data_IF_454749823430
#
_entry.id   IF_454749823430
#
_cell.length_a   1.000
_cell.length_b   1.000
_cell.length_c   1.000
_cell.angle_alpha   90.00
_cell.angle_beta   90.00
_cell.angle_gamma   90.00
#
_symmetry.space_group_name_H-M   'P 1'
#
loop_
_entity.id
_entity.type
_entity.pdbx_description
1 polymer ?
#
# COMPACT_ATOMS: atom_id res chain seq x y z
N UNK A 1 -1.96 13.69 -10.32
CA UNK A 1 -0.73 14.69 -10.89
C UNK A 1 -1.00 15.77 -10.21
N UNK A 2 -2.13 16.61 -10.15
CA UNK A 2 -2.56 17.80 -9.87
C UNK A 2 -1.39 18.61 -8.62
N UNK A 3 -1.76 17.71 -7.68
CA UNK A 3 -1.15 18.17 -5.94
C UNK A 3 0.28 17.72 -6.03
N UNK A 4 0.76 17.10 -7.03
CA UNK A 4 2.43 16.86 -7.17
C UNK A 4 2.67 17.70 -7.92
N UNK A 5 2.41 18.64 -8.77
CA UNK A 5 2.32 19.39 -9.87
C UNK A 5 2.51 21.01 -8.89
N UNK A 6 1.38 21.39 -7.88
CA UNK A 6 1.35 22.15 -7.17
C UNK A 6 2.53 22.48 -5.92
N UNK A 7 2.84 21.26 -5.23
CA UNK A 7 4.36 20.54 -4.69
C UNK A 7 5.50 21.07 -5.22
N UNK A 8 5.63 21.07 -6.73
CA UNK A 8 6.91 21.27 -7.27
C UNK A 8 6.74 22.63 -7.67
N UNK A 9 5.85 23.30 -8.19
CA UNK A 9 5.65 24.87 -8.30
C UNK A 9 6.23 25.63 -7.41
N UNK A 10 5.45 24.97 -5.80
CA UNK A 10 5.97 25.47 -4.97
C UNK A 10 7.48 25.29 -4.17
N UNK A 11 8.16 24.40 -4.90
CA UNK A 11 9.30 24.05 -4.45
C UNK A 11 10.61 23.79 -5.77
N UNK A 12 11.08 24.94 -6.11
CA UNK A 12 11.80 25.16 -7.70
C UNK A 12 13.16 24.10 -7.40
N UNK A 13 13.40 24.25 -6.28
CA UNK A 13 15.10 23.56 -6.29
C UNK A 13 14.32 21.87 -5.47
N UNK A 14 13.61 21.69 -6.09
CA UNK A 14 13.60 19.83 -5.86
C UNK A 14 13.55 19.29 -7.06
N UNK A 15 15.10 18.69 -7.15
CA UNK A 15 15.82 17.75 -8.06
C UNK A 15 14.82 16.00 -8.41
N UNK A 16 14.39 15.56 -7.41
CA UNK A 16 14.15 14.26 -7.11
C UNK A 16 13.27 13.95 -6.77
N UNK A 17 12.13 13.27 -7.61
CA UNK A 17 10.66 12.87 -7.35
C UNK A 17 10.63 11.36 -7.30
N UNK A 18 10.35 10.47 -6.23
CA UNK A 18 10.10 9.29 -6.27
C UNK A 18 8.44 9.24 -6.00
N UNK A 19 8.00 8.05 -7.35
CA UNK A 19 6.35 7.53 -6.60
C UNK A 19 6.52 6.31 -6.87
N UNK A 20 5.86 5.70 -5.83
CA UNK A 20 5.43 4.09 -5.58
C UNK A 20 3.83 3.97 -5.95
N UNK A 21 3.97 3.57 -6.95
CA UNK A 21 2.27 3.09 -7.89
C UNK A 21 2.23 1.68 -7.37
N UNK A 22 1.19 1.63 -6.24
CA UNK A 22 0.64 0.08 -5.80
C UNK A 22 -0.84 -0.25 -6.44
N UNK A 23 -0.97 -1.13 -7.79
CA UNK A 23 -2.09 -1.45 -8.38
C UNK A 23 -3.05 -2.40 -7.88
N UNK A 24 -4.24 -3.04 -7.67
CA UNK A 24 -4.98 -3.53 -7.46
C UNK A 24 -5.19 -4.58 -8.69
N UNK A 25 -5.62 -6.38 -8.75
CA UNK A 25 -5.76 -6.74 -9.77
C UNK A 25 -7.18 -6.14 -10.06
N UNK A 26 -8.25 -6.31 -8.90
CA UNK A 26 -9.37 -5.82 -8.83
C UNK A 26 -9.85 -4.73 -7.68
N UNK A 27 -10.79 -4.19 -8.15
CA UNK A 27 -11.20 -3.17 -7.24
C UNK A 27 -11.70 -4.11 -5.71
N UNK A 28 -11.06 -3.79 -4.76
CA UNK A 28 -11.41 -4.62 -3.49
C UNK A 28 -13.46 -4.65 -3.07
N UNK A 29 -14.12 -5.65 -3.03
CA UNK A 29 -15.61 -5.85 -2.80
C UNK A 29 -15.60 -6.68 -0.90
N UNK A 30 -16.50 -5.85 -0.55
CA UNK A 30 -16.54 -6.54 0.85
C UNK A 30 -17.22 -7.91 0.74
N UNK A 31 -17.21 -9.14 1.21
CA UNK A 31 -18.30 -10.03 1.47
C UNK A 31 -19.84 -9.72 1.53
N UNK A 32 -20.42 -9.86 0.29
CA UNK A 32 -21.87 -9.53 -0.27
C UNK A 32 -22.95 -9.77 1.22
N UNK A 33 -23.38 -9.17 2.18
CA UNK A 33 -24.56 -9.81 3.35
C UNK A 33 -24.87 -10.96 2.96
N UNK A 34 -25.54 -11.26 1.77
CA UNK A 34 -26.28 -12.34 1.12
C UNK A 34 -25.61 -13.99 0.23
N UNK A 35 -24.08 -13.33 0.30
CA UNK A 35 -23.28 -14.59 -0.04
C UNK A 35 -23.24 -15.66 1.04
N UNK A 36 -22.86 -16.94 0.68
CA UNK A 36 -22.55 -18.25 1.21
C UNK A 36 -21.52 -18.12 2.75
N UNK A 37 -20.59 -17.13 1.90
CA UNK A 37 -19.28 -17.01 2.28
C UNK A 37 -19.41 -15.80 3.57
N UNK A 38 -20.14 -14.89 3.28
CA UNK A 38 -20.78 -13.98 4.42
C UNK A 38 -21.66 -14.45 5.52
N UNK A 39 -22.48 -15.98 5.38
CA UNK A 39 -22.79 -16.50 6.50
C UNK A 39 -21.90 -17.03 7.30
N UNK A 40 -21.02 -17.47 6.90
CA UNK A 40 -19.58 -18.78 6.82
C UNK A 40 -18.66 -17.73 8.09
N UNK A 41 -18.51 -16.55 7.54
CA UNK A 41 -17.46 -15.61 7.95
C UNK A 41 -18.22 -15.04 9.26
N UNK A 42 -19.54 -14.30 9.09
CA UNK A 42 -20.11 -14.13 10.19
C UNK A 42 -20.58 -14.70 11.45
N UNK A 43 -20.04 -15.90 11.43
CA UNK A 43 -20.56 -17.10 12.92
C UNK A 43 -18.94 -17.10 13.33
N UNK A 44 -17.61 -16.31 12.15
CA UNK A 44 -16.44 -16.67 12.82
C UNK A 44 -16.06 -15.33 13.40
N UNK A 45 -15.51 -15.62 14.54
CA UNK A 45 -15.00 -14.39 15.65
C UNK A 45 -14.52 -13.18 15.40
N UNK A 46 -14.27 -12.35 15.86
CA UNK A 46 -13.27 -11.12 15.06
C UNK A 46 -11.77 -11.56 15.52
N UNK A 47 -11.05 -11.72 14.34
CA UNK A 47 -9.83 -12.04 14.54
C UNK A 47 -8.81 -11.08 15.14
N UNK A 48 -7.90 -10.83 15.99
CA UNK A 48 -6.78 -10.36 16.46
C UNK A 48 -5.39 -9.85 15.03
N UNK A 49 -4.87 -9.21 14.49
CA UNK A 49 -4.34 -9.38 13.92
C UNK A 49 -2.73 -10.14 14.08
N UNK A 50 -2.32 -10.82 15.28
CA UNK A 50 -1.88 -11.91 15.31
C UNK A 50 -2.51 -13.28 14.87
N UNK A 51 -3.67 -13.49 15.23
CA UNK A 51 -4.67 -14.23 14.94
C UNK A 51 -5.05 -14.48 12.84
N UNK A 52 -4.89 -13.29 12.65
CA UNK A 52 -5.15 -13.17 11.54
C UNK A 52 -4.03 -13.71 10.13
N UNK A 53 -2.89 -13.39 11.39
CA UNK A 53 -1.25 -13.54 10.79
C UNK A 53 -1.22 -15.15 10.16
N UNK A 54 -1.35 -16.12 11.26
CA UNK A 54 -1.88 -17.03 11.16
C UNK A 54 -2.28 -17.87 10.04
N UNK A 55 -3.52 -17.21 9.37
CA UNK A 55 -4.02 -17.67 8.66
C UNK A 55 -3.78 -17.34 7.29
N UNK A 56 -2.88 -16.72 6.93
CA UNK A 56 -1.60 -16.11 5.77
C UNK A 56 -1.15 -16.97 5.58
N UNK A 57 -0.85 -17.59 4.36
CA UNK A 57 -0.19 -18.87 4.00
C UNK A 57 1.05 -18.36 3.71
N UNK A 58 2.03 -17.97 2.79
CA UNK A 58 3.22 -17.39 2.62
C UNK A 58 3.01 -16.15 2.66
N UNK A 59 3.86 -15.87 3.91
CA UNK A 59 4.24 -14.57 4.35
C UNK A 59 5.05 -13.79 4.04
N UNK A 60 5.71 -14.08 2.87
CA UNK A 60 6.25 -13.33 1.93
C UNK A 60 5.21 -12.54 0.64
N UNK A 61 4.35 -12.89 0.40
CA UNK A 61 3.60 -13.09 -0.45
C UNK A 61 2.71 -11.28 -0.50
N UNK A 62 3.23 -10.70 -1.74
CA UNK A 62 2.57 -9.38 -2.28
C UNK A 62 1.47 -9.47 -2.83
N UNK A 63 1.37 -10.72 -3.56
CA UNK A 63 0.06 -10.59 -4.71
C UNK A 63 -0.91 -10.97 -4.19
N UNK A 64 -1.66 -11.80 -3.29
CA UNK A 64 -2.74 -12.17 -2.25
C UNK A 64 -2.69 -12.47 -1.17
N UNK A 65 -4.11 -11.57 -0.46
CA UNK A 65 -4.39 -12.22 0.99
C UNK A 65 -5.80 -12.92 1.02
N UNK A 66 -5.89 -13.94 1.06
CA UNK A 66 -7.12 -14.64 1.31
C UNK A 66 -7.14 -15.17 2.50
N UNK A 67 -7.94 -15.47 3.04
CA UNK A 67 -8.66 -15.64 4.48
C UNK A 67 -10.24 -15.42 4.37
N UNK A 68 -10.42 -17.18 4.74
CA UNK A 68 -11.89 -17.88 4.86
C UNK A 68 -12.74 -17.20 3.00
N UNK A 69 -11.59 -18.21 2.70
CA UNK A 69 -11.89 -18.28 1.15
C UNK A 69 -12.65 -16.87 0.42
N UNK A 70 -12.20 -15.54 1.54
CA UNK A 70 -12.74 -14.33 0.63
C UNK A 70 -10.89 -13.26 0.57
N UNK A 71 -11.30 -13.03 -0.64
CA UNK A 71 -9.92 -12.07 -1.51
C UNK A 71 -10.11 -10.78 -0.95
N UNK A 72 -9.39 -10.36 0.72
CA UNK A 72 -9.04 -9.15 1.16
C UNK A 72 -8.20 -8.45 0.36
N UNK A 73 -7.06 -8.47 -0.27
CA UNK A 73 -6.53 -7.98 -1.29
C UNK A 73 -5.83 -8.79 -2.47
N UNK A 74 -5.68 -8.42 -3.55
CA UNK A 74 -4.94 -8.66 -4.65
C UNK A 74 -4.03 -7.64 -5.27
N UNK A 75 -2.73 -7.87 -5.55
CA UNK A 75 -1.80 -6.97 -6.11
C UNK A 75 -2.34 -7.79 -7.89
N UNK A 76 -1.62 -6.42 -8.68
CA UNK A 76 -1.55 -6.42 -9.66
C UNK A 76 -0.19 -5.70 -10.42
N UNK A 77 0.18 -4.61 -10.16
CA UNK A 77 1.98 -4.66 -10.12
C UNK A 77 2.20 -3.39 -9.38
N UNK A 78 3.45 -3.51 -8.48
CA UNK A 78 3.72 -2.46 -7.79
C UNK A 78 4.76 -1.94 -8.63
N UNK A 79 4.70 -0.12 -9.01
CA UNK A 79 5.77 0.45 -9.97
C UNK A 79 6.27 1.29 -9.25
N UNK A 80 7.30 1.72 -9.45
CA UNK A 80 8.45 2.49 -8.91
C UNK A 80 8.86 4.00 -10.04
N UNK A 81 8.71 5.15 -10.19
CA UNK A 81 8.80 5.94 -10.94
C UNK A 81 9.90 7.24 -10.38
N UNK A 82 10.88 7.41 -11.12
CA UNK A 82 11.82 8.27 -10.52
C UNK A 82 11.78 9.59 -11.59
N UNK A 83 12.14 11.03 -11.03
CA UNK A 83 11.91 11.76 -11.71
C UNK A 83 12.87 12.75 -11.41
N UNK A 84 14.22 12.96 -12.13
CA UNK A 84 15.25 13.97 -11.88
C UNK A 84 15.53 14.77 -12.76
N UNK A 85 15.93 16.09 -12.13
CA UNK A 85 16.00 17.14 -13.09
C UNK A 85 17.20 17.40 -13.65
N UNK A 86 17.51 17.62 -15.33
CA UNK A 86 18.11 17.46 -15.82
C UNK A 86 19.33 18.40 -15.80
N UNK A 87 20.33 18.34 -16.09
CA UNK A 87 21.62 19.20 -15.69
C UNK A 87 21.33 20.18 -16.99
N UNK A 88 21.19 21.40 -16.49
CA UNK A 88 20.41 22.85 -16.94
C UNK A 88 19.02 22.94 -17.63
N UNK A 89 17.92 22.11 -16.77
CA UNK A 89 17.26 22.21 -16.39
C UNK A 89 16.49 22.91 -15.77
N UNK A 90 15.74 24.23 -15.42
CA UNK A 90 15.27 25.26 -14.42
C UNK A 90 14.45 24.39 -13.58
N UNK A 91 13.96 23.33 -13.64
CA UNK A 91 12.79 22.10 -12.94
C UNK A 91 12.61 21.16 -13.41
N UNK A 92 11.95 20.72 -12.21
CA UNK A 92 11.76 19.15 -12.66
C UNK A 92 10.35 18.45 -12.82
N UNK A 93 10.63 17.93 -14.50
CA UNK A 93 9.73 17.86 -15.62
C UNK A 93 8.89 16.49 -14.82
N UNK A 94 7.76 16.40 -14.36
CA UNK A 94 7.21 15.10 -13.77
C UNK A 94 5.60 14.61 -15.16
N UNK A 95 5.74 15.25 -16.21
CA UNK A 95 4.89 14.82 -17.18
C UNK A 95 5.69 13.97 -17.55
N UNK A 96 7.18 13.91 -18.19
CA UNK A 96 8.57 12.87 -19.05
C UNK A 96 7.81 11.39 -18.18
N UNK A 97 7.88 10.68 -19.77
CA UNK A 97 7.95 9.27 -19.14
C UNK A 97 8.67 8.44 -19.87
N UNK A 98 9.96 8.88 -20.23
CA UNK A 98 10.87 8.66 -21.38
C UNK A 98 12.22 9.41 -21.56
N UNK A 99 13.32 9.17 -21.24
CA UNK A 99 14.72 9.74 -21.38
C UNK A 99 15.20 10.10 -20.33
N UNK A 100 16.26 10.70 -20.87
CA UNK A 100 17.11 11.26 -19.64
C UNK A 100 16.46 12.07 -18.41
N UNK A 101 16.24 11.62 -17.19
CA UNK A 101 15.43 12.69 -16.30
C UNK A 101 14.43 11.61 -15.77
N UNK A 102 14.33 10.79 -16.31
CA UNK A 102 13.18 9.71 -15.98
C UNK A 102 13.27 7.91 -15.68
N UNK A 103 13.08 7.77 -14.44
CA UNK A 103 13.39 5.99 -14.48
C UNK A 103 12.07 5.49 -14.38
N UNK A 104 12.12 3.86 -14.55
CA UNK A 104 10.71 3.03 -14.39
C UNK A 104 11.79 1.78 -13.74
N UNK A 105 10.53 1.42 -12.68
CA UNK A 105 10.99 -0.13 -12.28
C UNK A 105 9.88 -0.54 -11.85
N UNK A 106 10.27 -1.79 -11.44
CA UNK A 106 9.24 -2.89 -10.84
C UNK A 106 9.50 -3.72 -9.60
N UNK A 107 8.80 -4.05 -8.57
CA UNK A 107 8.65 -4.60 -7.29
C UNK A 107 8.00 -5.89 -7.93
N UNK A 108 6.82 -6.01 -8.60
CA UNK A 108 5.80 -6.56 -8.34
C UNK A 108 5.27 -6.23 -10.32
N UNK A 109 4.67 -7.76 -11.26
CA UNK A 109 5.76 -9.43 -10.65
C UNK A 109 6.98 -9.74 -10.93
N UNK A 110 7.77 -8.99 -11.62
CA UNK A 110 9.26 -9.18 -11.63
C UNK A 110 9.96 -7.63 -11.04
N UNK A 111 10.99 -8.22 -10.31
CA UNK A 111 11.79 -7.18 -9.84
C UNK A 111 12.80 -6.59 -10.50
N UNK A 112 12.52 -5.37 -10.54
CA UNK A 112 13.71 -4.50 -11.47
C UNK A 112 13.38 -3.37 -10.95
N UNK A 113 14.68 -3.00 -11.05
CA UNK A 113 15.40 -1.95 -10.15
C UNK A 113 16.85 -1.27 -10.66
N UNK A 114 17.08 -1.91 -11.75
CA UNK A 114 18.32 -1.19 -12.09
C UNK A 114 18.66 0.20 -12.94
N UNK A 115 17.44 0.45 -13.52
CA UNK A 115 17.21 2.03 -13.64
C UNK A 115 16.85 2.59 -12.55
N UNK A 116 16.14 2.31 -12.07
CA UNK A 116 15.85 3.19 -10.81
C UNK A 116 16.94 3.48 -10.08
N UNK A 117 17.84 2.20 -9.42
CA UNK A 117 19.04 2.58 -8.52
C UNK A 117 20.09 3.61 -9.58
N UNK A 118 20.06 3.03 -10.45
CA UNK A 118 21.25 4.11 -11.27
C UNK A 118 20.44 5.89 -11.59
N UNK A 119 19.13 5.76 -11.45
CA UNK A 119 18.34 6.89 -11.25
C UNK A 119 18.43 7.62 -9.98
N UNK A 120 18.19 6.48 -8.93
CA UNK A 120 18.79 7.17 -7.87
C UNK A 120 20.30 7.86 -7.48
N UNK A 121 20.70 6.99 -7.55
CA UNK A 121 22.38 7.48 -7.68
C UNK A 121 22.66 8.64 -8.42
N UNK A 122 22.46 9.10 -9.49
CA UNK A 122 22.09 10.12 -10.38
C UNK A 122 21.71 11.19 -9.86
N UNK A 123 20.39 11.42 -8.69
CA UNK A 123 20.21 12.49 -7.90
C UNK A 123 20.33 12.69 -7.04
N UNK A 124 21.17 11.40 -6.08
CA UNK A 124 22.22 12.24 -4.93
C UNK A 124 23.40 12.79 -5.60
N UNK A 125 23.85 12.53 -6.70
CA UNK A 125 25.09 12.97 -7.18
C UNK A 125 24.39 14.16 -7.28
N UNK A 126 23.48 14.78 -7.70
CA UNK A 126 22.68 16.18 -8.36
C UNK A 126 22.49 17.06 -6.95
N UNK A 127 22.25 16.13 -5.57
CA UNK A 127 21.61 16.76 -4.67
C UNK A 127 23.34 17.29 -4.05
N UNK A 128 24.23 16.38 -3.92
CA UNK A 128 25.76 16.83 -3.69
C UNK A 128 26.16 18.23 -4.41
N UNK A 129 25.79 18.02 -5.66
CA UNK A 129 26.63 19.09 -6.44
C UNK A 129 25.44 20.64 -5.73
N UNK A 130 24.33 20.63 -5.86
CA UNK A 130 23.78 21.33 -5.58
C UNK A 130 23.70 21.85 -3.99
N UNK A 131 24.15 21.25 -2.53
CA UNK A 131 24.67 21.66 -1.45
C UNK A 131 25.79 22.41 -1.82
N UNK A 132 26.87 21.28 -2.43
CA UNK A 132 28.00 22.39 -2.59
C UNK A 132 27.92 23.74 -2.84
N UNK A 133 27.12 24.19 -4.41
CA UNK A 133 26.82 25.01 -4.79
C UNK A 133 26.63 25.97 -3.86
N UNK A 134 25.53 25.58 -3.16
CA UNK A 134 24.91 26.27 -2.12
C UNK A 134 26.07 27.17 -0.66
N UNK A 135 26.84 26.09 -0.33
CA UNK A 135 27.80 26.07 0.85
C UNK A 135 28.79 27.19 0.65
N UNK A 136 29.46 27.25 -0.70
CA UNK A 136 30.65 27.80 -1.70
C UNK A 136 30.14 29.40 -1.68
N UNK A 137 28.62 29.64 -1.26
CA UNK A 137 27.96 30.90 -1.58
C UNK A 137 28.17 31.36 -0.44
N UNK A 138 28.08 30.95 0.64
CA UNK A 138 27.97 31.19 2.18
C UNK A 138 29.24 31.81 2.77
N UNK A 139 29.38 33.08 3.58
CA UNK A 139 30.81 34.00 3.89
C UNK A 139 31.10 33.17 5.05
N UNK A 140 30.57 32.20 5.83
CA UNK A 140 30.79 31.99 6.87
C UNK A 140 31.13 30.30 7.30
N UNK A 141 31.24 29.50 6.14
CA UNK A 141 31.41 28.07 6.16
C UNK A 141 32.26 27.73 6.38
N UNK A 142 32.74 26.98 7.14
CA UNK A 142 33.92 26.46 7.35
C UNK A 142 34.70 25.25 6.41
N UNK A 143 35.80 25.89 6.33
CA UNK A 143 36.35 24.70 5.11
C UNK A 143 36.12 22.84 5.18
N UNK A 144 36.14 22.63 6.54
CA UNK A 144 36.05 21.37 6.90
C UNK A 144 34.71 20.98 6.48
N UNK A 145 33.51 21.39 6.19
CA UNK A 145 32.23 21.00 5.66
C UNK A 145 32.20 21.23 4.37
N UNK A 146 33.14 22.26 4.18
CA UNK A 146 33.13 21.80 2.25
C UNK A 146 33.60 20.43 1.57
N UNK A 147 34.68 20.18 2.89
CA UNK A 147 35.80 19.16 2.13
C UNK A 147 34.59 17.47 2.69
N UNK A 148 33.70 17.80 4.08
CA UNK A 148 33.39 16.83 4.47
C UNK A 148 31.78 16.44 3.25
N UNK A 149 31.60 17.40 2.13
CA UNK A 149 30.13 16.81 1.04
C UNK A 149 31.04 16.43 0.61
N UNK A 150 32.55 17.21 -0.15
CA UNK A 150 33.33 16.86 -1.50
C UNK A 150 33.63 15.76 -1.23
N UNK A 151 34.25 15.10 -0.15
CA UNK A 151 34.45 13.47 -0.03
C UNK A 151 33.38 12.57 0.09
N UNK A 152 31.97 13.30 0.61
CA UNK A 152 31.08 11.99 0.65
C UNK A 152 30.69 11.55 -0.80
N UNK A 153 30.64 9.89 -0.61
CA UNK A 153 29.91 9.24 -1.52
C UNK A 153 29.26 8.64 -1.52
N UNK A 154 27.70 9.09 -2.39
CA UNK A 154 26.25 8.24 -2.01
C UNK A 154 27.06 7.00 -1.89
N UNK A 155 25.95 5.81 -1.36
CA UNK A 155 25.78 4.82 -1.08
C UNK A 155 25.30 4.03 -2.82
N UNK A 156 26.38 2.93 -2.88
CA UNK A 156 25.93 2.46 -4.23
C UNK A 156 24.88 1.62 -4.40
N UNK A 157 24.42 1.29 -3.41
CA UNK A 157 22.85 0.71 -3.48
C UNK A 157 22.03 1.72 -2.26
N UNK A 158 21.33 2.82 -3.49
CA UNK A 158 19.99 3.24 -2.62
C UNK A 158 19.10 2.12 -2.21
N UNK A 159 18.49 1.54 -2.83
CA UNK A 159 17.36 0.57 -2.84
C UNK A 159 17.61 -0.47 -2.49
N UNK A 160 17.61 -1.20 -1.34
CA UNK A 160 17.54 -2.20 -0.97
C UNK A 160 16.47 -3.34 -1.24
N UNK A 161 16.08 -4.04 -2.24
CA UNK A 161 14.95 -4.70 -2.49
C UNK A 161 14.10 -5.79 -1.31
N UNK A 162 15.11 -6.19 -0.77
CA UNK A 162 14.51 -6.73 0.60
C UNK A 162 13.96 -6.13 1.65
N UNK A 163 14.26 -4.84 1.98
CA UNK A 163 13.56 -4.19 3.06
C UNK A 163 12.34 -3.68 2.39
N UNK A 164 12.55 -3.44 0.87
CA UNK A 164 11.27 -2.89 -0.30
C UNK A 164 10.35 -4.12 -0.29
N UNK A 165 10.48 -5.14 -0.35
CA UNK A 165 9.36 -6.18 -0.51
C UNK A 165 9.02 -6.63 0.80
N UNK A 166 9.62 -6.34 2.09
CA UNK A 166 9.25 -6.41 3.59
C UNK A 166 8.46 -5.47 3.90
N UNK A 167 8.39 -4.43 3.47
CA UNK A 167 7.60 -3.01 3.44
C UNK A 167 6.37 -3.53 3.02
N UNK A 168 6.50 -3.70 1.61
CA UNK A 168 5.19 -3.65 0.66
C UNK A 168 3.78 -5.23 1.17
N UNK A 169 4.90 -6.40 1.66
CA UNK A 169 4.49 -7.02 2.44
C UNK A 169 3.48 -7.18 3.80
N UNK A 170 3.94 -6.08 4.52
CA UNK A 170 3.55 -5.23 5.43
C UNK A 170 2.48 -4.64 5.61
N UNK A 171 2.42 -3.44 4.16
CA UNK A 171 1.30 -2.96 3.69
C UNK A 171 0.51 -3.64 3.32
N UNK A 172 0.38 -4.70 2.77
CA UNK A 172 -0.72 -5.85 2.16
C UNK A 172 -1.14 -6.04 2.83
N UNK A 173 -0.62 -6.54 4.18
CA UNK A 173 -0.94 -7.44 5.30
C UNK A 173 -2.31 -6.26 5.88
N UNK A 174 -1.73 -5.40 6.46
CA UNK A 174 -2.22 -4.28 6.91
C UNK A 174 -3.41 -3.92 5.91
N UNK A 175 -3.65 -3.52 5.34
CA UNK A 175 -4.72 -3.41 4.08
C UNK A 175 -5.62 -4.62 4.29
N UNK A 176 -5.21 -5.30 3.98
CA UNK A 176 -6.20 -6.68 3.89
C UNK A 176 -6.55 -6.63 5.47
N UNK A 177 -6.45 -6.81 6.32
CA UNK A 177 -6.36 -6.76 7.90
C UNK A 177 -7.59 -5.83 8.46
N UNK A 178 -7.24 -4.50 7.69
CA UNK A 178 -8.14 -3.89 7.93
C UNK A 178 -9.27 -3.40 7.48
N UNK A 179 -8.87 -4.10 6.09
CA UNK A 179 -10.32 -4.47 5.69
C UNK A 179 -11.56 -5.55 5.89
N UNK A 180 -10.61 -6.32 7.01
CA UNK A 180 -11.61 -7.49 7.36
C UNK A 180 -11.97 -6.69 8.89
N UNK A 181 -11.37 -5.99 9.72
CA UNK A 181 -11.55 -5.57 10.46
C UNK A 181 -13.01 -4.45 10.06
N UNK A 182 -13.17 -3.40 9.02
CA UNK A 182 -13.92 -2.79 8.86
C UNK A 182 -15.12 -3.38 8.95
N UNK A 183 -14.94 -4.77 7.86
CA UNK A 183 -16.12 -4.95 7.25
C UNK A 183 -17.03 -5.68 8.80
N UNK A 184 -16.31 -6.56 9.76
CA UNK A 184 -16.96 -7.24 10.75
C UNK A 184 -17.38 -6.20 11.65
N UNK A 185 -16.84 -4.40 11.92
CA UNK A 185 -17.49 -4.01 12.62
C UNK A 185 -18.42 -3.30 12.09
N UNK A 186 -18.68 -3.35 10.74
CA UNK A 186 -19.61 -2.85 9.72
C UNK A 186 -20.94 -4.20 10.21
N UNK A 187 -20.60 -5.29 10.62
CA UNK A 187 -21.68 -5.72 10.45
C UNK A 187 -22.42 -5.90 12.30
N UNK A 188 -21.35 -6.09 13.31
CA UNK A 188 -21.39 -6.42 14.43
C UNK A 188 -22.65 -4.68 15.16
N UNK A 189 -22.67 -3.68 14.07
CA UNK A 189 -23.32 -2.12 14.11
C UNK A 189 -24.78 -1.94 13.44
N UNK A 190 -24.92 -3.28 12.47
CA UNK A 190 -25.78 -3.14 12.39
C UNK A 190 -27.22 -4.00 12.62
N UNK A 191 -28.77 -2.64 12.32
CA UNK A 191 -29.65 -3.24 13.20
C UNK A 191 -29.78 -4.36 13.37
N UNK A 192 -29.81 -5.25 12.20
CA UNK A 192 -30.50 -6.84 11.86
C UNK A 192 -29.66 -7.73 12.35
N UNK A 193 -28.36 -7.70 13.55
CA UNK A 193 -28.01 -8.31 14.34
C UNK A 193 -28.80 -8.90 15.32
N UNK A 194 -30.04 -8.34 15.81
CA UNK A 194 -30.81 -8.95 16.88
C UNK A 194 -32.48 -8.95 16.87
N UNK A 195 -32.10 -10.25 16.09
CA UNK A 195 -33.31 -11.15 16.04
C UNK A 195 -32.75 -12.01 15.49
N UNK A 196 -32.21 -12.79 16.85
CA UNK A 196 -32.76 -14.89 17.09
C UNK A 196 -32.34 -14.73 18.24
N UNK A 197 -32.84 -13.96 19.52
CA UNK A 197 -33.04 -14.49 20.75
C UNK A 197 -34.40 -15.87 20.39
N UNK A 198 -33.90 -16.83 20.70
CA UNK A 198 -35.16 -18.38 20.56
C UNK A 198 -35.90 -17.60 22.00
N UNK A 199 -36.72 -17.36 21.53
CA UNK A 199 -38.29 -17.30 22.31
C UNK A 199 -38.92 -18.67 21.96
N UNK A 200 -38.35 -19.75 22.70
CA UNK A 200 -39.21 -20.63 23.59
C UNK A 200 -40.80 -19.83 24.05
N UNK A 201 -41.57 -20.36 23.02
CA UNK A 201 -42.92 -20.21 23.91
C UNK A 201 -43.58 -21.24 23.28
N UNK A 202 -43.98 -22.54 24.55
CA UNK A 202 -44.77 -23.68 24.75
C UNK A 202 -46.58 -23.70 23.30
N UNK A 203 -45.95 -24.09 22.45
CA UNK A 203 -47.26 -24.47 21.83
C UNK A 203 -47.81 -25.48 22.73
N UNK A 204 -49.29 -25.18 23.29
CA UNK A 204 -49.90 -26.61 24.49
C UNK A 204 -50.36 -27.28 23.12
N UNK A 205 -50.72 -28.37 23.76
CA UNK A 205 -51.50 -29.24 22.88
C UNK A 205 -53.10 -28.67 23.21
N UNK A 206 -53.83 -29.05 22.00
CA UNK A 206 -55.11 -28.96 22.09
C UNK A 206 -55.69 -29.77 20.72
N UNK A 207 -55.89 -30.92 21.33
CA UNK A 207 -56.43 -32.46 20.46
C UNK A 207 -57.99 -31.78 20.76
N UNK A 208 -58.83 -31.96 19.46
CA UNK A 208 -59.85 -31.44 18.64
C UNK A 208 -60.24 -32.26 17.34
N UNK A 209 -60.30 -33.57 17.65
CA UNK A 209 -61.21 -33.97 16.63
C UNK A 209 -62.69 -33.56 17.18
N UNK A 210 -63.43 -33.26 15.77
CA UNK A 210 -64.35 -34.65 15.52
C UNK A 210 -64.91 -34.99 14.28
N UNK A 211 -64.80 -36.41 13.96
CA UNK A 211 -65.21 -37.44 12.78
C UNK A 211 -66.41 -36.46 12.08
N UNK A 212 -66.61 -36.67 10.51
CA UNK A 212 -67.92 -36.61 9.83
C UNK A 212 -67.39 -37.25 8.43
N UNK A 213 -67.91 -38.54 7.99
CA UNK A 213 -67.94 -39.27 7.09
C UNK A 213 -68.65 -38.84 6.07
N UNK A 214 -68.27 -39.56 4.35
CA UNK A 214 -69.27 -39.49 3.31
C UNK A 214 -69.84 -38.29 2.79
#
# INVERSE_FOLDING_TARGET
MRKLHAYINDNPMLLVIGKILLKQATPYRSPGSNGSIAKELRLLWLLTLAEWGRHLGDVNNITQVIVDSHTWFLSSSVEIHLWIQRHGDSRLDIDRQEGDGYAFGTLYPTVNLSDINKAFQCGLDLVKEAVELELNQLPDVEQATIHSVEDWTPPPFTLDQRILLKALVCGVQTTAYDRYHDWHSKLQSSPYGTTRRRSRTSWMCASHHPTGHA
#
